data_IF_620710087720
#
_entry.id   IF_620710087720
#
_cell.length_a   1.000
_cell.length_b   1.000
_cell.length_c   1.000
_cell.angle_alpha   90.00
_cell.angle_beta   90.00
_cell.angle_gamma   90.00
#
_symmetry.space_group_name_H-M   'P 1'
#
loop_
_entity.id
_entity.type
_entity.pdbx_description
1 polymer ?
#
# COMPACT_ATOMS: atom_id res chain seq x y z
N UNK A 1 19.16 28.56 -24.54
CA UNK A 1 18.16 27.61 -23.79
C UNK A 1 16.89 27.52 -23.44
N UNK A 2 15.98 27.67 -24.43
CA UNK A 2 14.76 27.19 -24.85
C UNK A 2 15.12 25.66 -26.19
N UNK A 3 15.76 25.75 -26.54
CA UNK A 3 16.07 24.42 -27.53
C UNK A 3 16.52 23.34 -26.66
N UNK A 4 17.45 23.07 -26.09
CA UNK A 4 17.49 22.23 -25.25
C UNK A 4 16.09 21.48 -24.29
N UNK A 5 15.79 22.61 -23.66
CA UNK A 5 14.41 22.14 -23.13
C UNK A 5 13.08 21.14 -24.09
N UNK A 6 13.22 21.85 -25.37
CA UNK A 6 11.98 21.37 -26.35
C UNK A 6 12.69 19.79 -26.71
N UNK A 7 14.10 19.88 -27.05
CA UNK A 7 14.44 18.15 -27.01
C UNK A 7 14.25 16.95 -26.37
N UNK A 8 14.69 17.43 -25.19
CA UNK A 8 14.52 16.72 -23.87
C UNK A 8 13.61 16.08 -23.39
N UNK A 9 12.20 17.05 -23.68
CA UNK A 9 10.76 16.72 -23.59
C UNK A 9 10.52 15.81 -24.96
N UNK A 10 11.05 16.06 -25.97
CA UNK A 10 10.81 15.16 -27.11
C UNK A 10 10.76 13.92 -27.18
N UNK A 11 12.69 13.42 -26.44
CA UNK A 11 13.62 12.42 -26.36
C UNK A 11 12.52 11.56 -24.96
N UNK A 12 12.42 12.11 -23.94
CA UNK A 12 11.68 11.54 -22.85
C UNK A 12 10.38 11.19 -23.23
N UNK A 13 9.70 12.05 -24.19
CA UNK A 13 8.44 11.37 -24.11
C UNK A 13 8.37 10.20 -25.86
N UNK A 14 9.21 10.41 -26.03
CA UNK A 14 9.55 8.90 -27.48
C UNK A 14 9.72 7.70 -26.30
N UNK A 15 10.86 7.75 -25.28
CA UNK A 15 11.69 6.65 -25.04
C UNK A 15 10.06 6.16 -23.97
N UNK A 16 9.69 7.28 -23.24
CA UNK A 16 8.59 6.86 -22.50
C UNK A 16 7.58 6.30 -23.12
N UNK A 17 7.14 6.50 -24.24
CA UNK A 17 5.78 5.40 -25.52
C UNK A 17 6.27 4.25 -25.36
N UNK A 18 7.61 3.79 -25.90
CA UNK A 18 8.02 2.52 -26.35
C UNK A 18 8.25 1.85 -25.03
N UNK A 19 8.52 1.90 -23.67
CA UNK A 19 8.51 1.59 -22.41
C UNK A 19 7.07 1.86 -21.90
N UNK A 20 6.70 2.23 -21.73
CA UNK A 20 5.30 2.25 -21.45
C UNK A 20 3.90 1.26 -22.71
N UNK A 21 4.32 1.02 -23.83
CA UNK A 21 3.80 0.52 -24.84
C UNK A 21 4.29 -1.25 -24.96
N UNK A 22 5.62 -1.61 -24.02
CA UNK A 22 5.91 -2.84 -24.19
C UNK A 22 5.69 -3.06 -22.56
N UNK A 23 5.13 -2.10 -22.00
CA UNK A 23 4.74 -2.85 -20.78
C UNK A 23 3.59 -3.27 -20.67
N UNK A 24 2.76 -2.81 -21.70
CA UNK A 24 1.08 -2.64 -21.67
C UNK A 24 0.87 -3.29 -22.84
N UNK A 25 2.00 -4.26 -23.36
CA UNK A 25 1.64 -5.23 -24.63
C UNK A 25 1.21 -6.58 -24.19
N UNK A 26 0.87 -6.56 -22.76
CA UNK A 26 0.58 -8.48 -22.37
C UNK A 26 -1.11 -8.65 -22.63
N UNK A 27 -1.34 -9.52 -23.12
CA UNK A 27 -2.79 -10.02 -23.38
C UNK A 27 -3.57 -10.11 -22.03
N UNK A 28 -4.38 -9.97 -22.09
CA UNK A 28 -5.30 -10.52 -20.89
C UNK A 28 -5.42 -11.74 -20.20
N UNK A 29 -4.67 -12.68 -21.11
CA UNK A 29 -4.22 -14.07 -20.45
C UNK A 29 -2.80 -14.47 -19.82
N UNK A 30 -2.00 -13.29 -20.51
CA UNK A 30 -0.34 -12.77 -19.57
C UNK A 30 -0.36 -12.04 -18.44
N UNK A 31 -1.60 -11.08 -18.76
CA UNK A 31 -2.00 -10.33 -17.49
C UNK A 31 -2.44 -11.35 -16.15
N UNK A 32 -3.32 -12.49 -16.84
CA UNK A 32 -4.16 -13.28 -15.66
C UNK A 32 -2.98 -14.25 -15.59
N UNK A 33 -1.99 -14.89 -15.87
CA UNK A 33 -0.98 -15.99 -15.62
C UNK A 33 0.08 -15.05 -14.85
N UNK A 34 0.70 -13.71 -15.31
CA UNK A 34 1.66 -13.06 -13.96
C UNK A 34 1.10 -12.84 -12.87
N UNK A 35 -0.14 -12.42 -13.06
CA UNK A 35 -0.84 -12.01 -11.44
C UNK A 35 -0.74 -13.85 -10.45
N UNK A 36 -1.16 -14.97 -11.40
CA UNK A 36 -1.29 -16.16 -10.73
C UNK A 36 0.14 -16.44 -10.49
N UNK A 37 1.32 -16.40 -11.09
CA UNK A 37 2.66 -16.83 -10.13
C UNK A 37 3.11 -15.57 -10.16
N UNK A 38 3.18 -14.41 -9.71
CA UNK A 38 3.40 -13.71 -8.62
C UNK A 38 2.59 -13.73 -7.80
N UNK A 39 1.49 -14.23 -6.86
CA UNK A 39 1.33 -14.39 -6.05
C UNK A 39 1.56 -16.06 -5.77
N UNK A 40 1.49 -17.25 -6.77
CA UNK A 40 2.47 -18.29 -6.03
C UNK A 40 4.02 -17.96 -5.19
N UNK A 41 4.80 -17.13 -6.12
CA UNK A 41 5.95 -16.45 -5.79
C UNK A 41 5.75 -15.97 -4.45
N UNK A 42 5.15 -14.84 -4.09
CA UNK A 42 4.83 -14.62 -2.39
C UNK A 42 4.31 -15.19 -1.73
N UNK A 43 3.61 -15.99 -2.01
CA UNK A 43 2.87 -17.19 -0.97
C UNK A 43 4.74 -17.97 -0.52
N UNK A 44 5.07 -18.59 -1.54
CA UNK A 44 6.31 -19.46 -1.42
C UNK A 44 7.35 -18.77 -0.57
N UNK A 45 7.84 -17.47 -1.06
CA UNK A 45 8.36 -16.47 -0.27
C UNK A 45 7.99 -16.27 1.27
N UNK A 46 6.63 -16.18 1.09
CA UNK A 46 6.34 -15.95 2.91
C UNK A 46 6.31 -17.23 3.90
N UNK A 47 6.73 -18.52 3.08
CA UNK A 47 7.15 -19.80 3.95
C UNK A 47 8.39 -19.96 4.15
N UNK A 48 9.45 -19.59 3.31
CA UNK A 48 10.88 -19.54 3.38
C UNK A 48 11.01 -19.03 4.52
N UNK A 49 10.70 -18.41 5.64
CA UNK A 49 10.97 -18.10 7.31
C UNK A 49 11.00 -18.88 7.64
N UNK A 50 9.54 -20.01 7.95
CA UNK A 50 8.65 -20.80 8.89
C UNK A 50 10.18 -21.93 8.33
N UNK A 51 10.19 -22.35 6.91
CA UNK A 51 11.09 -23.73 6.42
C UNK A 51 12.33 -23.33 7.49
N UNK A 52 12.63 -22.08 7.21
CA UNK A 52 14.31 -21.59 8.30
C UNK A 52 14.57 -21.90 9.19
N UNK A 53 13.01 -21.71 9.86
CA UNK A 53 13.54 -21.76 11.26
C UNK A 53 13.12 -23.70 12.00
N UNK A 54 12.39 -24.13 11.21
CA UNK A 54 12.49 -25.56 11.16
C UNK A 54 13.96 -26.01 11.14
N UNK A 55 14.94 -25.76 10.20
CA UNK A 55 15.90 -26.44 9.71
C UNK A 55 16.78 -26.31 11.32
N UNK A 56 16.79 -24.53 11.43
CA UNK A 56 17.32 -24.34 12.56
C UNK A 56 16.70 -24.42 13.95
N UNK A 57 16.02 -25.47 13.76
CA UNK A 57 15.12 -25.77 15.36
C UNK A 57 16.24 -26.54 16.56
N UNK A 58 16.89 -27.02 15.84
CA UNK A 58 17.76 -27.35 17.16
C UNK A 58 18.91 -26.57 17.44
N UNK A 59 18.84 -25.33 17.11
CA UNK A 59 20.10 -24.70 17.27
C UNK A 59 19.53 -22.97 18.28
N UNK A 60 18.19 -23.16 18.16
CA UNK A 60 17.00 -22.05 18.30
C UNK A 60 16.53 -22.45 19.88
N UNK A 61 16.89 -21.33 20.81
CA UNK A 61 16.41 -21.20 22.01
C UNK A 61 14.81 -21.59 22.30
N UNK A 62 14.36 -21.40 23.56
CA UNK A 62 13.05 -21.69 23.87
C UNK A 62 13.29 -21.27 25.25
N UNK A 63 12.64 -20.30 25.28
CA UNK A 63 11.92 -19.09 24.40
C UNK A 63 13.26 -18.74 23.24
N UNK A 64 12.42 -18.35 22.65
CA UNK A 64 13.16 -17.07 21.54
C UNK A 64 12.96 -15.67 22.18
N UNK A 65 14.28 -14.96 21.95
CA UNK A 65 14.22 -13.18 22.15
C UNK A 65 13.49 -12.43 20.86
N UNK A 66 12.56 -11.81 21.47
CA UNK A 66 11.93 -11.00 20.52
C UNK A 66 12.29 -9.24 20.17
N UNK A 67 12.31 -8.86 21.68
CA UNK A 67 12.74 -7.89 22.01
C UNK A 67 13.58 -7.34 22.87
N UNK A 68 14.69 -6.00 22.81
CA UNK A 68 15.82 -6.16 23.23
C UNK A 68 16.36 -4.10 24.01
N UNK A 69 16.71 -4.17 24.49
CA UNK A 69 16.93 -3.12 25.57
C UNK A 69 17.79 -2.00 24.58
N UNK A 70 17.79 -1.15 23.99
CA UNK A 70 18.37 -0.53 23.03
C UNK A 70 19.76 0.02 23.39
N UNK A 71 20.19 -0.36 24.50
CA UNK A 71 21.76 0.23 25.19
C UNK A 71 22.52 -0.98 25.67
N UNK A 72 21.53 -1.91 26.14
CA UNK A 72 22.42 -2.91 27.09
C UNK A 72 22.39 -4.08 26.14
N UNK A 73 21.65 -4.25 25.01
CA UNK A 73 21.35 -5.39 24.06
C UNK A 73 20.70 -6.46 25.11
N UNK A 74 20.06 -6.20 26.12
CA UNK A 74 19.69 -7.35 27.21
C UNK A 74 18.40 -7.69 26.23
N UNK A 75 17.59 -9.27 26.49
CA UNK A 75 16.67 -9.73 26.26
C UNK A 75 15.59 -9.11 27.04
N UNK A 76 14.31 -8.01 26.71
CA UNK A 76 13.84 -7.39 27.14
C UNK A 76 12.06 -8.25 27.24
N UNK A 77 11.65 -8.76 25.91
CA UNK A 77 10.34 -9.85 25.33
C UNK A 77 11.19 -10.75 25.37
N UNK A 78 10.55 -11.89 25.50
CA UNK A 78 10.15 -13.71 24.84
C UNK A 78 9.33 -14.12 24.53
N UNK A 79 9.23 -14.55 23.09
CA UNK A 79 8.51 -15.52 22.36
C UNK A 79 8.14 -16.90 22.49
N UNK A 80 7.50 -17.87 22.95
CA UNK A 80 7.25 -19.00 22.71
C UNK A 80 7.75 -19.43 21.19
N UNK A 81 8.81 -20.44 21.00
CA UNK A 81 9.72 -21.19 19.83
C UNK A 81 8.73 -21.12 18.69
N UNK A 82 7.46 -21.70 19.32
CA UNK A 82 6.87 -22.56 18.56
C UNK A 82 5.86 -21.27 17.33
N UNK A 83 5.60 -20.49 18.39
CA UNK A 83 5.02 -19.29 17.99
C UNK A 83 5.89 -17.98 17.10
N UNK A 84 7.15 -18.47 16.83
CA UNK A 84 7.92 -17.72 16.31
C UNK A 84 8.47 -18.21 14.74
N UNK A 85 8.82 -19.72 14.76
CA UNK A 85 9.12 -20.05 13.81
C UNK A 85 7.84 -20.63 12.90
N UNK A 86 6.71 -21.60 14.08
CA UNK A 86 5.39 -22.13 13.05
C UNK A 86 4.50 -21.32 13.15
N UNK A 87 3.74 -20.73 13.98
CA UNK A 87 2.59 -19.96 13.87
C UNK A 87 2.55 -18.72 12.96
N UNK A 88 3.53 -17.80 13.52
CA UNK A 88 4.02 -16.52 12.94
C UNK A 88 4.45 -16.36 11.46
N UNK A 89 4.75 -17.44 10.77
CA UNK A 89 4.93 -17.54 9.10
C UNK A 89 3.39 -18.13 8.52
N UNK A 90 2.52 -19.07 9.16
CA UNK A 90 1.48 -19.25 9.00
C UNK A 90 0.54 -18.37 9.07
N UNK A 91 0.95 -17.49 9.83
CA UNK A 91 -0.76 -16.67 10.09
C UNK A 91 0.01 -15.51 8.91
N UNK A 92 1.24 -14.73 9.14
CA UNK A 92 1.52 -13.75 7.68
C UNK A 92 1.03 -14.77 6.21
N UNK A 93 1.17 -15.93 5.64
CA UNK A 93 1.00 -16.53 4.99
C UNK A 93 -0.94 -16.69 4.82
N UNK A 94 -1.50 -17.31 5.85
CA UNK A 94 -3.24 -16.57 5.97
C UNK A 94 -3.24 -14.98 5.80
N UNK A 95 -2.82 -14.28 5.79
CA UNK A 95 -3.19 -12.98 5.92
C UNK A 95 -2.55 -12.34 4.29
N UNK A 96 -1.84 -12.73 3.62
CA UNK A 96 -1.19 -12.65 2.25
C UNK A 96 -2.55 -13.62 1.51
N UNK A 97 -3.04 -14.11 2.09
CA UNK A 97 -4.23 -14.99 0.92
C UNK A 97 -5.56 -14.25 1.23
N UNK A 98 -5.57 -13.68 2.74
CA UNK A 98 -6.64 -12.87 2.83
C UNK A 98 -6.80 -11.90 1.80
N UNK A 99 -5.32 -11.05 1.78
CA UNK A 99 -5.33 -9.67 1.05
C UNK A 99 -5.18 -10.21 -0.45
N UNK A 100 -5.26 -11.32 -0.83
CA UNK A 100 -5.57 -11.65 -2.44
C UNK A 100 -6.77 -11.92 -2.58
N UNK A 101 -7.47 -12.36 -1.23
CA UNK A 101 -9.44 -12.82 -1.94
C UNK A 101 -9.62 -10.82 -1.70
N UNK A 102 -10.06 -10.30 -0.35
CA UNK A 102 -10.10 -9.19 -1.07
C UNK A 102 -9.68 -8.31 -1.83
N UNK A 103 -8.19 -8.41 -2.44
CA UNK A 103 -8.14 -7.51 -3.83
C UNK A 103 -9.27 -8.39 -4.91
N UNK A 104 -9.28 -9.49 -4.93
CA UNK A 104 -10.33 -10.00 -6.11
C UNK A 104 -11.49 -10.11 -6.30
N UNK A 105 -12.47 -9.45 -4.92
CA UNK A 105 -13.76 -9.52 -4.94
C UNK A 105 -14.19 -7.97 -5.21
N UNK A 106 -13.44 -7.39 -6.12
CA UNK A 106 -13.28 -6.04 -6.36
C UNK A 106 -14.45 -5.06 -6.98
N UNK A 107 -15.37 -5.91 -7.77
CA UNK A 107 -17.13 -5.01 -8.67
C UNK A 107 -17.37 -4.16 -7.77
N UNK A 108 -16.87 -3.93 -6.35
CA UNK A 108 -17.38 -2.60 -5.68
C UNK A 108 -16.65 -1.46 -5.72
N UNK A 109 -14.87 -1.63 -6.50
CA UNK A 109 -14.19 -0.22 -6.19
C UNK A 109 -13.23 -0.26 -7.92
N UNK A 110 -14.21 0.23 -8.13
CA UNK A 110 -14.16 1.52 -9.14
C UNK A 110 -13.08 2.60 -8.89
N UNK A 111 -11.83 2.27 -10.27
CA UNK A 111 -10.57 2.82 -10.27
C UNK A 111 -9.32 2.61 -9.23
N UNK A 112 -9.04 1.26 -8.73
CA UNK A 112 -8.02 0.90 -7.92
C UNK A 112 -7.07 -0.19 -9.29
N UNK A 113 -5.86 0.28 -9.93
CA UNK A 113 -5.50 -0.65 -10.64
C UNK A 113 -5.07 -1.66 -10.66
N UNK A 114 -5.04 -2.71 -11.21
CA UNK A 114 -4.92 -4.34 -10.80
C UNK A 114 -3.65 -4.48 -10.13
N UNK A 115 -2.34 -3.60 -10.89
CA UNK A 115 -1.39 -3.91 -10.44
C UNK A 115 -0.61 -3.53 -9.36
N UNK A 116 -1.59 -2.36 -8.74
CA UNK A 116 -1.07 -1.62 -7.34
C UNK A 116 -1.29 -2.58 -5.87
N UNK A 117 -2.67 -3.82 -6.63
CA UNK A 117 -3.31 -4.61 -5.60
C UNK A 117 -2.54 -5.76 -4.97
N UNK A 118 -1.52 -5.88 -5.90
CA UNK A 118 -0.40 -7.41 -6.25
C UNK A 118 0.58 -6.71 -5.09
N UNK A 119 0.77 -5.52 -4.61
CA UNK A 119 1.96 -4.88 -3.80
C UNK A 119 1.29 -4.55 -2.61
N UNK A 120 0.30 -4.61 -2.47
CA UNK A 120 -0.52 -4.81 -0.92
C UNK A 120 0.08 -6.47 -0.39
N UNK A 121 -0.72 -6.88 -1.19
CA UNK A 121 -0.25 -9.04 -1.26
C UNK A 121 1.42 -9.28 -0.41
N UNK A 122 2.04 -8.36 -0.51
CA UNK A 122 3.38 -8.46 -0.64
C UNK A 122 4.04 -7.74 1.03
N UNK A 123 3.21 -7.03 1.26
CA UNK A 123 3.56 -6.19 2.57
C UNK A 123 3.44 -7.48 3.62
N UNK A 124 2.40 -8.68 4.04
CA UNK A 124 2.57 -9.34 4.87
C UNK A 124 3.77 -10.64 4.86
N UNK A 125 3.99 -11.08 3.66
CA UNK A 125 5.33 -11.89 3.46
C UNK A 125 6.70 -11.03 3.57
N UNK A 126 6.45 -9.61 3.41
CA UNK A 126 7.72 -8.80 3.99
C UNK A 126 8.27 -8.77 5.54
N UNK A 127 7.08 -8.75 6.17
CA UNK A 127 6.93 -8.82 7.75
C UNK A 127 7.71 -10.27 7.96
N UNK A 128 6.66 -11.33 7.39
CA UNK A 128 7.43 -12.30 7.89
C UNK A 128 8.97 -12.59 7.79
N UNK A 129 9.56 -12.16 7.28
CA UNK A 129 11.23 -12.38 7.02
C UNK A 129 12.02 -11.32 8.01
N UNK A 130 11.47 -9.88 7.75
CA UNK A 130 11.58 -8.93 8.98
C UNK A 130 11.59 -9.69 10.24
N UNK A 131 10.54 -10.24 10.65
CA UNK A 131 10.50 -10.25 12.57
C UNK A 131 11.08 -11.87 12.63
N UNK A 132 10.90 -12.93 11.56
CA UNK A 132 11.33 -14.25 11.33
C UNK A 132 13.27 -14.11 11.54
N UNK A 133 13.49 -13.15 11.10
CA UNK A 133 15.10 -12.88 10.95
C UNK A 133 15.70 -12.22 11.49
N UNK A 134 15.15 -11.31 12.19
CA UNK A 134 15.88 -10.58 13.57
C UNK A 134 15.45 -12.13 15.10
N UNK A 135 14.33 -12.15 15.12
CA UNK A 135 14.44 -12.85 16.16
C UNK A 135 15.25 -14.67 15.96
N UNK A 136 15.64 -14.78 15.07
CA UNK A 136 16.64 -15.71 14.96
C UNK A 136 17.81 -15.75 14.93
N UNK A 137 18.70 -13.97 13.79
CA UNK A 137 19.57 -13.87 13.95
C UNK A 137 19.92 -13.46 15.89
N UNK A 138 19.12 -12.94 16.77
CA UNK A 138 18.97 -12.60 17.94
C UNK A 138 19.24 -13.64 18.97
N UNK A 139 18.60 -14.98 18.55
CA UNK A 139 18.36 -15.63 19.19
C UNK A 139 19.99 -16.71 19.55
N UNK A 140 20.42 -16.15 17.88
CA UNK A 140 21.53 -17.13 17.69
C UNK A 140 23.19 -16.29 18.09
N UNK A 141 22.67 -15.22 18.57
CA UNK A 141 23.93 -14.01 19.26
C UNK A 141 24.45 -13.72 17.42
N UNK A 142 23.95 -13.55 16.78
CA UNK A 142 24.23 -13.20 14.89
C UNK A 142 23.76 -11.19 15.30
N UNK A 143 24.72 -10.56 15.76
CA UNK A 143 24.28 -9.39 16.02
C UNK A 143 24.58 -8.63 14.94
N UNK A 144 25.46 -8.62 14.04
CA UNK A 144 25.30 -8.14 12.91
C UNK A 144 24.68 -8.47 11.38
N UNK A 145 24.95 -9.60 11.93
CA UNK A 145 24.11 -10.00 10.13
C UNK A 145 22.43 -9.61 10.92
N UNK A 146 21.99 -8.90 12.14
CA UNK A 146 20.30 -8.53 12.19
C UNK A 146 20.24 -7.12 11.30
N UNK A 147 21.29 -6.96 11.66
CA UNK A 147 21.01 -5.13 11.33
C UNK A 147 20.93 -5.60 9.53
N UNK A 148 21.82 -6.01 9.06
CA UNK A 148 22.10 -6.05 7.75
C UNK A 148 21.08 -6.37 7.08
N UNK A 149 20.13 -7.85 7.60
CA UNK A 149 18.99 -8.39 7.24
C UNK A 149 17.73 -7.29 7.12
N UNK A 150 17.66 -6.87 8.54
CA UNK A 150 16.67 -6.01 8.42
C UNK A 150 16.43 -4.55 7.48
N UNK A 151 18.05 -4.08 6.86
CA UNK A 151 17.95 -3.02 6.25
C UNK A 151 17.93 -3.04 5.36
N UNK A 152 18.42 -4.22 4.56
CA UNK A 152 18.19 -4.99 3.15
C UNK A 152 17.01 -5.39 2.86
N UNK A 153 15.78 -6.08 3.48
CA UNK A 153 14.59 -6.23 3.78
C UNK A 153 13.90 -4.89 3.66
N UNK A 154 13.98 -3.83 4.61
CA UNK A 154 13.41 -2.68 4.62
C UNK A 154 13.37 -1.30 3.02
N UNK A 155 15.15 -1.85 2.38
CA UNK A 155 15.33 -1.27 1.29
C UNK A 155 14.31 -1.37 0.16
N UNK A 156 14.24 -3.13 -0.09
CA UNK A 156 13.13 -3.56 -0.61
C UNK A 156 12.06 -3.11 -0.11
N UNK A 157 11.52 -3.08 0.67
CA UNK A 157 9.87 -2.69 0.90
C UNK A 157 9.83 -1.13 0.34
N UNK A 158 10.64 -0.12 0.68
CA UNK A 158 10.76 1.27 0.41
C UNK A 158 10.71 1.51 -1.58
N UNK A 159 11.79 0.58 -1.96
CA UNK A 159 11.51 0.52 -3.33
C UNK A 159 10.33 -0.46 -3.93
N UNK A 160 9.35 -1.23 -3.33
CA UNK A 160 8.46 -1.56 -3.92
C UNK A 160 7.18 -0.58 -3.54
N UNK A 161 7.29 0.03 -2.17
CA UNK A 161 6.44 1.24 -2.19
C UNK A 161 6.51 2.42 -3.36
N UNK A 162 7.72 2.56 -3.10
CA UNK A 162 8.07 3.91 -4.42
C UNK A 162 7.80 3.43 -6.02
N UNK A 163 7.82 2.29 -6.49
CA UNK A 163 7.35 1.65 -7.80
C UNK A 163 5.65 1.68 -7.66
N UNK A 164 4.97 1.54 -6.46
CA UNK A 164 3.78 1.70 -6.49
C UNK A 164 3.50 3.10 -6.64
N UNK A 165 3.50 3.91 -6.00
CA UNK A 165 3.64 5.38 -6.27
C UNK A 165 3.66 5.80 -7.53
N UNK A 166 4.42 5.52 -8.19
CA UNK A 166 4.83 5.92 -9.78
C UNK A 166 3.45 5.59 -10.74
N UNK A 167 2.50 4.53 -10.11
CA UNK A 167 1.77 3.79 -10.95
C UNK A 167 0.36 3.97 -10.24
N UNK A 168 -0.23 5.10 -8.94
CA UNK A 168 -1.13 5.29 -8.45
C UNK A 168 -1.59 6.71 -9.20
N UNK A 169 -2.83 6.11 -10.12
CA UNK A 169 -4.07 7.38 -10.03
C UNK A 169 -4.84 8.28 -9.02
N UNK A 170 -5.18 8.98 -9.27
CA UNK A 170 -6.04 9.79 -8.09
C UNK A 170 -6.80 9.38 -7.36
N UNK A 171 -6.89 8.89 -6.17
CA UNK A 171 -7.80 7.83 -5.32
C UNK A 171 -7.78 8.64 -3.81
N UNK A 172 -9.13 8.52 -3.34
CA UNK A 172 -9.43 8.87 -1.77
C UNK A 172 -8.79 7.87 -1.17
N UNK A 173 -7.84 6.57 -1.22
CA UNK A 173 -7.15 5.64 -0.72
C UNK A 173 -5.65 5.47 -0.29
N UNK A 174 -5.60 5.67 -1.42
CA UNK A 174 -3.88 4.91 -2.12
C UNK A 174 -2.88 6.45 -2.11
N UNK A 175 -1.98 6.26 -1.96
CA UNK A 175 -0.93 7.34 -2.17
C UNK A 175 -0.32 8.45 -1.37
N UNK A 176 0.70 9.50 -1.84
CA UNK A 176 1.01 10.23 -1.07
C UNK A 176 -0.12 11.80 -0.85
N UNK A 177 -1.03 11.88 -0.03
CA UNK A 177 -2.14 12.79 0.27
C UNK A 177 -1.48 13.94 1.00
N UNK A 178 -1.95 14.92 0.53
CA UNK A 178 -1.96 16.37 0.96
C UNK A 178 -3.12 16.90 0.27
N UNK A 179 -3.75 18.05 0.92
CA UNK A 179 -4.69 18.81 0.43
C UNK A 179 -4.36 19.83 -0.38
N UNK A 180 -3.27 20.04 -0.93
CA UNK A 180 -2.83 20.41 -2.25
C UNK A 180 -2.59 19.32 -3.26
N UNK A 181 -1.96 17.94 -2.87
CA UNK A 181 -2.38 17.21 -3.94
C UNK A 181 -3.55 16.96 -4.91
N UNK A 182 -4.58 16.59 -3.85
CA UNK A 182 -5.89 16.44 -4.47
C UNK A 182 -6.79 17.81 -5.03
N UNK A 183 -5.89 18.86 -5.15
CA UNK A 183 -6.84 20.36 -5.80
C UNK A 183 -6.62 19.61 -7.68
N UNK A 184 -6.03 18.66 -7.88
CA UNK A 184 -6.16 18.47 -9.30
C UNK A 184 -5.02 17.23 -9.64
N UNK A 185 -5.55 16.67 -10.84
CA UNK A 185 -4.91 15.52 -11.36
C UNK A 185 -3.47 15.42 -11.93
N UNK A 186 -3.08 16.66 -12.39
CA UNK A 186 -1.70 17.14 -13.00
C UNK A 186 -0.70 17.19 -11.39
N UNK A 187 -1.29 18.21 -10.38
CA UNK A 187 -0.85 17.95 -8.97
C UNK A 187 -0.36 16.75 -8.64
N UNK A 188 -1.33 16.02 -8.39
CA UNK A 188 -1.55 14.19 -7.56
C UNK A 188 -0.64 13.86 -8.80
N UNK A 189 -0.47 13.91 -10.03
CA UNK A 189 0.31 13.02 -10.67
C UNK A 189 2.30 13.49 -10.38
N UNK A 190 2.33 14.66 -10.11
CA UNK A 190 3.64 15.53 -9.70
C UNK A 190 3.99 14.64 -8.49
N UNK A 191 3.37 14.82 -7.44
CA UNK A 191 3.18 14.51 -6.29
C UNK A 191 4.00 13.08 -5.95
N UNK A 192 2.98 12.38 -6.41
CA UNK A 192 3.26 10.43 -6.59
C UNK A 192 4.24 10.36 -7.48
N UNK A 193 4.63 11.27 -8.59
CA UNK A 193 6.07 10.82 -9.15
C UNK A 193 7.45 11.36 -8.67
N UNK A 194 7.32 12.30 -8.02
CA UNK A 194 8.54 12.60 -6.83
C UNK A 194 8.46 12.01 -5.64
N UNK A 195 7.20 11.69 -5.04
CA UNK A 195 7.22 10.54 -3.90
C UNK A 195 7.80 9.25 -4.06
N UNK A 196 7.50 8.46 -5.33
CA UNK A 196 7.98 7.41 -5.97
C UNK A 196 9.09 7.24 -5.77
N UNK A 197 9.83 8.43 -6.27
CA UNK A 197 10.96 8.13 -6.94
C UNK A 197 11.82 8.44 -6.06
N UNK A 198 11.74 9.02 -4.87
CA UNK A 198 12.43 9.39 -3.68
C UNK A 198 12.64 8.26 -2.50
N UNK A 199 11.28 7.30 -2.75
CA UNK A 199 11.21 5.94 -2.16
C UNK A 199 12.13 4.79 -3.01
N UNK A 200 12.04 5.19 -4.30
CA UNK A 200 12.96 3.54 -4.64
C UNK A 200 14.22 4.22 -4.58
N UNK A 201 14.48 5.53 -4.35
CA UNK A 201 16.15 6.55 -4.14
C UNK A 201 16.68 6.17 -2.49
N UNK A 202 15.81 5.73 -1.83
CA UNK A 202 15.78 6.07 -0.54
C UNK A 202 15.81 4.50 -0.11
N UNK A 203 15.44 3.66 -0.60
CA UNK A 203 15.28 2.16 -0.63
C UNK A 203 16.96 1.88 -1.09
N UNK A 204 17.58 2.23 -2.44
CA UNK A 204 19.26 1.90 -2.95
C UNK A 204 19.96 2.50 -1.91
N UNK A 205 19.37 3.58 -1.64
CA UNK A 205 20.68 4.07 0.14
C UNK A 205 20.50 3.44 1.24
N UNK A 206 19.15 2.88 2.07
CA UNK A 206 19.00 2.43 2.58
C UNK A 206 20.08 0.63 2.44
N UNK A 207 20.01 -0.01 1.37
CA UNK A 207 20.52 -1.01 1.30
C UNK A 207 22.16 -1.28 1.29
N UNK A 208 22.57 0.06 0.36
CA UNK A 208 24.39 0.61 0.46
C UNK A 208 24.90 0.90 1.53
N UNK A 209 23.67 1.82 2.50
CA UNK A 209 24.07 1.85 4.17
C UNK A 209 24.45 0.65 4.99
N UNK A 210 23.30 -0.39 4.73
CA UNK A 210 23.53 -1.70 5.55
C UNK A 210 24.54 -2.70 5.05
N UNK A 211 24.90 -2.38 3.84
CA UNK A 211 26.31 -3.13 3.45
C UNK A 211 27.43 -2.51 3.55
N UNK A 212 27.37 -1.15 3.92
CA UNK A 212 28.55 -0.11 4.76
C UNK A 212 28.83 -0.59 6.15
N UNK A 213 27.46 -0.75 6.94
CA UNK A 213 27.45 -0.65 7.91
C UNK A 213 28.04 -2.24 8.54
N UNK A 214 28.08 -3.37 7.79
CA UNK A 214 28.94 -4.15 7.74
C UNK A 214 30.14 -4.21 8.02
N UNK A 215 30.45 -3.47 6.99
CA UNK A 215 32.18 -3.26 7.56
C UNK A 215 32.26 -2.12 8.88
N UNK A 216 31.49 -1.77 8.85
CA UNK A 216 31.74 -0.25 9.84
C UNK A 216 30.57 -0.35 11.32
N UNK A 217 30.68 -1.38 11.98
CA UNK A 217 29.64 -1.64 12.97
C UNK A 217 29.65 -0.54 13.85
N UNK A 218 30.98 0.25 14.05
CA UNK A 218 31.27 1.47 15.47
C UNK A 218 30.24 2.60 15.61
N UNK A 219 29.62 2.48 14.56
CA UNK A 219 29.06 4.25 14.00
C UNK A 219 27.42 4.25 13.79
N UNK A 220 26.80 3.67 15.30
CA UNK A 220 25.48 3.42 14.96
C UNK A 220 25.01 4.66 15.16
N UNK A 221 25.40 6.06 15.93
CA UNK A 221 25.29 7.26 15.90
C UNK A 221 24.59 7.73 14.12
N UNK A 222 26.34 7.66 13.53
CA UNK A 222 25.66 8.18 11.82
C UNK A 222 24.63 7.51 11.22
N UNK A 223 24.50 5.93 11.61
CA UNK A 223 23.45 5.06 11.31
C UNK A 223 21.84 6.26 11.40
N UNK A 224 21.82 5.88 12.78
CA UNK A 224 20.38 6.64 13.42
C UNK A 224 20.08 8.22 12.38
N UNK A 225 21.25 8.57 12.06
CA UNK A 225 20.82 10.45 11.99
C UNK A 225 20.67 10.06 10.39
N UNK A 226 21.29 9.34 9.31
CA UNK A 226 21.25 8.79 8.25
C UNK A 226 19.56 8.39 7.99
N UNK A 227 19.22 7.76 8.69
CA UNK A 227 17.51 7.35 8.92
C UNK A 227 16.62 8.14 9.11
N UNK A 228 16.96 9.02 9.93
CA UNK A 228 16.23 10.01 10.37
C UNK A 228 15.85 10.98 9.13
N UNK A 229 17.10 11.06 8.53
CA UNK A 229 17.51 12.15 6.78
C UNK A 229 16.69 11.74 6.18
N UNK A 230 16.87 10.27 5.61
CA UNK A 230 15.89 9.95 4.81
C UNK A 230 14.09 9.79 5.20
N UNK A 231 14.14 9.35 6.42
CA UNK A 231 12.45 9.64 6.63
C UNK A 231 12.22 11.16 6.62
N UNK A 232 12.79 12.25 7.17
CA UNK A 232 12.48 13.82 6.56
C UNK A 232 12.63 13.94 5.23
N UNK A 233 13.58 13.46 4.34
CA UNK A 233 13.32 14.27 3.12
C UNK A 233 11.94 12.99 2.48
N UNK A 234 12.34 11.78 2.25
CA UNK A 234 10.86 11.21 1.85
C UNK A 234 9.49 11.78 2.10
N UNK A 235 9.66 12.60 3.65
CA UNK A 235 7.88 13.04 3.98
C UNK A 235 8.02 14.45 3.32
N UNK A 236 9.07 15.44 3.63
CA UNK A 236 9.21 16.82 3.29
C UNK A 236 9.39 17.49 2.27
N UNK A 237 10.22 16.76 1.27
CA UNK A 237 9.83 17.03 -0.44
C UNK A 237 8.96 16.87 -1.19
N UNK A 238 7.93 15.59 -1.02
CA UNK A 238 7.15 15.36 -1.57
C UNK A 238 5.80 16.18 -1.21
N UNK A 239 5.92 16.53 -0.45
CA UNK A 239 5.16 17.65 0.61
C UNK A 239 4.98 19.01 -0.06
N UNK A 240 6.56 19.67 -0.17
CA UNK A 240 7.10 21.11 -0.37
C UNK A 240 6.32 21.09 -2.33
N UNK A 241 7.13 19.75 -3.12
CA UNK A 241 6.67 19.71 -4.30
C UNK A 241 5.08 19.66 -4.34
N UNK A 242 4.32 19.43 -3.46
CA UNK A 242 2.98 19.51 -3.67
C UNK A 242 2.71 20.89 -2.95
N UNK A 243 2.80 21.21 -2.54
CA UNK A 243 2.87 23.11 -2.45
C UNK A 243 2.84 24.10 -3.59
N UNK A 244 4.11 23.37 -4.02
CA UNK A 244 4.73 24.34 -5.44
C UNK A 244 3.67 24.00 -6.86
N UNK A 245 3.89 22.78 -7.01
CA UNK A 245 2.47 22.14 -7.90
C UNK A 245 1.18 22.84 -7.79
N UNK A 246 0.61 23.06 -6.34
CA UNK A 246 -0.41 24.55 -6.11
C UNK A 246 -0.59 25.63 -6.26
N UNK A 247 0.36 25.62 -6.10
CA UNK A 247 0.48 27.48 -6.56
C UNK A 247 0.83 27.83 -7.78
N UNK A 248 1.81 27.27 -8.78
CA UNK A 248 1.81 27.21 -9.94
C UNK A 248 0.50 27.27 -10.53
N UNK A 249 -0.16 26.26 -10.56
CA UNK A 249 -1.05 26.53 -11.48
C UNK A 249 -2.70 27.18 -11.01
N UNK A 250 -2.69 27.22 -9.99
CA UNK A 250 -3.28 28.31 -9.16
C UNK A 250 -3.10 29.87 -9.82
N UNK A 251 -1.93 29.95 -10.21
CA UNK A 251 -1.44 31.58 -10.62
C UNK A 251 -1.71 31.43 -12.71
N UNK A 252 -1.86 30.09 -13.30
CA UNK A 252 -2.37 29.87 -14.38
C UNK A 252 -3.68 30.10 -14.57
N UNK A 253 -4.70 29.97 -13.59
CA UNK A 253 -5.87 29.83 -13.92
C UNK A 253 -6.28 31.65 -14.09
N UNK A 254 -6.78 32.38 -15.07
CA UNK A 254 -7.35 33.59 -15.29
C UNK A 254 -8.34 33.63 -13.92
N UNK A 255 -7.68 34.36 -13.53
CA UNK A 255 -8.98 34.93 -12.58
C UNK A 255 -10.36 35.24 -12.09
N UNK A 256 -11.53 34.21 -12.68
CA UNK A 256 -12.88 34.40 -12.86
C UNK A 256 -13.25 34.96 -12.06
N UNK A 257 -13.66 36.33 -12.59
CA UNK A 257 -14.43 37.52 -11.91
C UNK A 257 -15.85 37.01 -11.15
N UNK A 258 -16.07 37.05 -9.79
CA UNK A 258 -17.02 36.49 -8.68
C UNK A 258 -18.27 36.14 -9.79
N UNK A 259 -18.46 34.63 -10.09
CA UNK A 259 -19.70 34.69 -11.03
C UNK A 259 -21.09 35.23 -9.99
N UNK A 260 -21.36 36.09 -10.80
CA UNK A 260 -23.07 36.37 -9.97
C UNK A 260 -23.81 35.17 -9.96
N UNK A 261 -24.27 35.11 -8.53
CA UNK A 261 -25.19 33.82 -8.40
C UNK A 261 -26.25 33.57 -9.13
N UNK A 262 -26.18 32.36 -10.30
CA UNK A 262 -27.04 31.74 -11.54
C UNK A 262 -28.21 31.65 -10.61
N UNK A 263 -29.36 31.85 -11.26
CA UNK A 263 -30.63 31.71 -10.31
C UNK A 263 -30.90 30.07 -10.36
N UNK A 264 -31.11 29.45 -8.96
CA UNK A 264 -31.63 28.29 -8.31
C UNK A 264 -32.43 27.94 -9.62
N UNK A 265 -31.54 26.35 -9.87
CA UNK A 265 -32.17 25.47 -11.00
C UNK A 265 -33.54 24.65 -9.77
N UNK A 266 -34.82 25.22 -10.26
CA UNK A 266 -35.09 24.51 -9.22
C UNK A 266 -35.31 22.53 -9.53
N UNK A 267 -35.07 21.97 -8.18
CA UNK A 267 -35.27 20.46 -8.81
C UNK A 267 -36.16 20.21 -9.10
N UNK A 268 -37.16 19.82 -10.10
CA UNK A 268 -38.57 18.85 -10.23
C UNK A 268 -38.53 17.91 -9.90
N UNK A 269 -38.61 17.87 -8.87
CA UNK A 269 -39.11 16.22 -7.65
C UNK A 269 -40.07 15.77 -8.55
N UNK A 270 -40.17 14.75 -9.33
CA UNK A 270 -40.97 13.75 -9.70
C UNK A 270 -41.50 12.89 -8.96
N UNK A 271 -42.47 13.69 -8.22
CA UNK A 271 -43.62 13.12 -7.75
C UNK A 271 -44.27 11.81 -8.40
N UNK A 272 -43.56 10.45 -7.90
CA UNK A 272 -44.32 9.16 -7.88
C UNK A 272 -45.75 9.34 -7.31
N UNK A 273 -46.62 9.25 -8.26
CA UNK A 273 -48.28 9.18 -8.04
C UNK A 273 -48.02 7.82 -7.17
N UNK A 274 -48.23 7.85 -5.67
CA UNK A 274 -48.98 6.75 -4.58
C UNK A 274 -50.46 7.15 -5.32
N UNK A 275 -50.91 6.05 -6.03
CA UNK A 275 -52.05 6.10 -6.50
C UNK A 275 -53.18 5.38 -5.44
N UNK A 276 -53.46 5.93 -4.35
CA UNK A 276 -54.47 5.79 -3.83
C UNK A 276 -55.65 4.65 -4.40
N UNK A 277 -54.94 3.60 -4.27
CA UNK A 277 -56.27 2.50 -4.62
C UNK A 277 -56.74 1.66 -2.98
N UNK A 278 -57.75 2.60 -2.21
CA UNK A 278 -58.77 2.16 -1.44
C UNK A 278 -59.43 1.66 -2.04
N UNK A 279 -59.99 0.36 -2.49
CA UNK A 279 -60.96 -0.44 -2.82
C UNK A 279 -60.23 -2.11 -2.89
N UNK A 280 -61.39 -2.76 -1.80
CA UNK A 280 -60.95 -4.47 -1.82
C UNK A 280 -60.21 -4.97 -0.39
N UNK A 281 -60.43 -4.50 0.99
CA UNK A 281 -60.44 -4.93 2.04
C UNK A 281 -61.52 -5.18 2.95
N UNK A 282 -62.33 -4.61 2.51
CA UNK A 282 -63.89 -5.02 3.16
C UNK A 282 -64.70 -6.13 2.76
N UNK A 283 -64.41 -6.80 2.21
CA UNK A 283 -65.79 -7.93 1.76
C UNK A 283 -64.99 -9.35 2.62
N UNK A 284 -63.85 -9.66 3.07
CA UNK A 284 -63.07 -10.68 3.56
C UNK A 284 -63.59 -10.59 5.05
N UNK A 285 -63.31 -9.52 5.36
CA UNK A 285 -63.26 -9.18 7.10
C UNK A 285 -64.77 -9.14 7.88
N UNK A 286 -65.77 -8.96 6.58
CA UNK A 286 -67.34 -9.18 7.23
C UNK A 286 -67.58 -10.61 7.05
N UNK A 287 -67.35 -11.59 6.28
CA UNK A 287 -67.60 -13.06 6.24
C UNK A 287 -66.97 -13.87 7.39
N UNK A 288 -66.17 -13.31 8.23
CA UNK A 288 -65.35 -14.10 8.98
C UNK A 288 -65.98 -13.87 10.68
N UNK A 289 -66.27 -12.60 10.54
CA UNK A 289 -67.51 -12.44 12.21
C UNK A 289 -68.84 -12.50 12.15
N UNK A 290 -69.21 -13.36 11.34
CA UNK A 290 -70.74 -13.60 11.25
C UNK A 290 -71.23 -15.46 11.43
N UNK A 291 -69.48 -15.70 11.12
CA UNK A 291 -69.22 -17.46 10.96
C UNK A 291 -69.47 -17.44 12.81
N UNK A 292 -68.43 -16.84 13.93
CA UNK A 292 -68.27 -16.50 15.04
C UNK A 292 -69.25 -16.57 16.11
N UNK A 293 -70.59 -16.31 15.49
CA UNK A 293 -71.69 -15.93 16.08
C UNK A 293 -73.06 -16.89 16.33
N UNK A 294 -72.59 -18.27 15.91
CA UNK A 294 -73.41 -19.43 15.50
C UNK A 294 -72.66 -20.41 15.93
N UNK A 295 -72.16 -20.76 16.55
CA UNK A 295 -71.07 -21.88 17.00
C UNK A 295 -70.80 -21.71 18.69
N UNK A 296 -71.31 -20.69 19.34
CA UNK A 296 -71.09 -20.70 20.71
C UNK A 296 -72.49 -19.72 21.35
#
# INVERSE_FOLDING_TARGET
>A
MRLCDSFNRGALRIERSSIVKSLNANSPTEMRLFGKLTMAFTLTLCLIPGIVGIVLWNQLPDPLISSVTADTYEPLDTINKIFGVVIFPLLTFALTILAAYVGRNREKFNNVNDKLMYIVTWLPCMMSFTMCGTWYTYSLNMREVQNDIVFFVLGIIFMCIGVSFLRVYRNWRYGYRTPYAMGGENNWRITQTTSGLLFILAGFCSSFYGLWFMFNPTEIMTFVVMWVVTIVVVLVIPYIVSIIAYHTVSEDQPKESPREPEPEKKQTYKKTKVSSGSSKTNAGVKAIKEKKKKNQ
#
